data_IF_750741190673
#
_entry.id   IF_750741190673
#
_cell.length_a   1.000
_cell.length_b   1.000
_cell.length_c   1.000
_cell.angle_alpha   90.00
_cell.angle_beta   90.00
_cell.angle_gamma   90.00
#
_symmetry.space_group_name_H-M   'P 1'
#
loop_
_entity.id
_entity.type
_entity.pdbx_description
1 polymer ?
#
# COMPACT_ATOMS: atom_id res chain seq x y z
N UNK A 1 -10.51 64.80 46.04
CA UNK A 1 -9.00 64.99 45.78
C UNK A 1 -7.79 64.05 46.17
N UNK A 2 -8.26 63.81 47.69
CA UNK A 2 -7.38 63.01 48.60
C UNK A 2 -7.43 61.43 48.84
N UNK A 3 -8.14 60.42 48.27
CA UNK A 3 -8.83 59.46 48.03
C UNK A 3 -8.04 58.61 46.54
N UNK A 4 -7.81 59.24 45.82
CA UNK A 4 -6.74 58.78 44.37
C UNK A 4 -5.77 58.80 44.26
N UNK A 5 -4.74 59.75 45.66
CA UNK A 5 -3.37 60.08 46.02
C UNK A 5 -3.22 58.91 46.50
N UNK A 6 -4.07 58.31 47.30
CA UNK A 6 -3.76 57.58 48.73
C UNK A 6 -3.46 56.10 48.43
N UNK A 7 -4.30 56.24 47.43
CA UNK A 7 -4.36 54.47 46.29
C UNK A 7 -3.41 54.63 45.36
N UNK A 8 -2.82 55.21 44.69
CA UNK A 8 -1.76 55.32 43.57
C UNK A 8 -0.21 55.27 44.77
N UNK A 9 -0.02 55.67 46.16
CA UNK A 9 0.84 55.74 46.91
C UNK A 9 0.86 54.13 47.38
N UNK A 10 -0.15 53.57 47.92
CA UNK A 10 -0.43 52.03 48.17
C UNK A 10 0.00 51.34 46.79
N UNK A 11 -0.65 51.69 45.85
CA UNK A 11 -0.18 50.92 44.71
C UNK A 11 1.52 50.92 44.69
N UNK A 12 2.44 52.00 44.40
CA UNK A 12 3.69 52.12 44.64
C UNK A 12 4.24 51.75 45.28
N UNK A 13 3.81 51.58 46.41
CA UNK A 13 4.41 51.07 48.08
C UNK A 13 4.43 49.24 47.52
N UNK A 14 3.35 48.65 46.83
CA UNK A 14 2.52 47.30 47.06
C UNK A 14 4.05 47.03 45.57
N UNK A 15 4.03 47.60 44.68
CA UNK A 15 4.84 47.62 43.72
C UNK A 15 6.18 47.22 43.99
N UNK A 16 6.96 48.23 44.74
CA UNK A 16 8.00 47.72 45.43
C UNK A 16 8.70 47.05 46.62
N UNK A 17 7.40 46.63 47.51
CA UNK A 17 7.41 45.20 47.67
C UNK A 17 7.38 43.84 47.65
N UNK A 18 6.92 43.77 46.14
CA UNK A 18 7.11 43.25 45.17
C UNK A 18 8.32 43.08 44.43
N UNK A 19 8.52 44.22 44.19
CA UNK A 19 10.15 44.09 43.45
C UNK A 19 11.06 43.87 44.44
N UNK A 20 10.91 43.85 45.81
CA UNK A 20 12.04 43.64 46.62
C UNK A 20 11.88 42.39 46.97
N UNK A 21 10.86 41.53 46.97
CA UNK A 21 10.46 40.58 47.03
C UNK A 21 11.14 39.32 46.21
N UNK A 22 10.68 39.79 44.88
CA UNK A 22 11.19 39.35 43.62
C UNK A 22 12.74 39.35 43.57
N UNK A 23 13.32 40.52 44.03
CA UNK A 23 15.10 40.49 44.64
C UNK A 23 15.38 39.09 45.35
N UNK A 24 14.66 39.41 46.01
CA UNK A 24 14.88 38.29 47.72
C UNK A 24 14.64 36.79 47.13
N UNK A 25 13.91 36.30 46.06
CA UNK A 25 13.63 35.06 45.64
C UNK A 25 14.89 34.87 44.47
N UNK A 26 15.20 36.25 43.41
CA UNK A 26 16.23 35.89 42.96
C UNK A 26 17.55 35.79 43.27
N UNK A 27 17.82 36.37 44.61
CA UNK A 27 19.13 35.80 45.58
C UNK A 27 19.12 34.84 46.28
N UNK A 28 17.45 34.12 46.58
CA UNK A 28 17.22 33.07 47.38
C UNK A 28 17.50 32.29 46.18
N UNK A 29 17.49 32.00 44.91
CA UNK A 29 17.90 30.93 43.91
C UNK A 29 19.57 31.44 43.10
N UNK A 30 19.87 32.48 43.74
CA UNK A 30 21.43 32.81 43.33
C UNK A 30 22.29 31.82 44.75
N UNK A 31 21.74 31.77 45.69
CA UNK A 31 21.81 31.40 46.93
C UNK A 31 21.32 29.57 47.49
N UNK A 32 20.78 29.66 46.61
CA UNK A 32 20.00 27.62 46.29
C UNK A 32 20.77 27.09 45.26
N UNK A 33 21.39 28.22 44.44
CA UNK A 33 22.51 27.61 43.49
C UNK A 33 23.83 27.20 44.11
N UNK A 34 24.16 27.33 45.58
CA UNK A 34 25.44 26.96 46.05
C UNK A 34 25.19 26.04 47.01
N UNK A 35 24.39 25.04 47.02
CA UNK A 35 24.31 23.32 47.15
C UNK A 35 25.01 22.19 46.69
N UNK A 36 26.33 22.01 46.21
CA UNK A 36 26.97 20.69 45.65
C UNK A 36 26.19 20.79 44.30
N UNK A 37 27.32 21.72 43.52
CA UNK A 37 27.69 20.96 42.08
C UNK A 37 28.43 20.28 42.03
N UNK A 38 28.16 18.87 42.66
CA UNK A 38 29.04 18.16 42.07
C UNK A 38 28.83 17.45 40.72
N UNK A 39 29.65 18.24 39.70
CA UNK A 39 30.66 17.75 38.57
C UNK A 39 29.43 16.86 37.79
N UNK A 40 28.69 17.10 37.44
CA UNK A 40 27.27 17.00 36.90
C UNK A 40 27.59 16.01 35.21
N UNK A 41 28.68 16.97 34.81
CA UNK A 41 29.11 16.65 33.70
C UNK A 41 30.29 15.08 33.61
N UNK A 42 30.99 15.35 34.03
CA UNK A 42 32.32 13.76 34.24
C UNK A 42 31.51 12.88 34.90
N UNK A 43 30.13 12.95 35.41
CA UNK A 43 29.49 11.81 36.06
C UNK A 43 28.93 11.15 34.33
N UNK A 44 27.91 11.97 33.85
CA UNK A 44 27.25 11.78 32.46
C UNK A 44 27.76 10.57 31.67
N UNK A 45 29.51 11.45 31.27
CA UNK A 45 30.43 11.18 30.54
C UNK A 45 30.70 9.69 31.06
N UNK A 46 30.98 9.19 32.14
CA UNK A 46 31.45 8.49 33.10
C UNK A 46 30.25 7.31 32.79
N UNK A 47 28.79 7.59 33.02
CA UNK A 47 28.01 6.89 32.64
C UNK A 47 27.77 6.41 31.70
N UNK A 48 27.74 7.21 30.11
CA UNK A 48 28.01 6.79 28.63
C UNK A 48 29.20 6.29 28.38
N UNK A 49 30.33 5.85 28.76
CA UNK A 49 31.68 4.98 29.04
C UNK A 49 30.91 3.71 29.65
N UNK A 50 30.61 3.64 30.69
CA UNK A 50 30.25 2.35 31.14
C UNK A 50 28.74 1.48 30.35
N UNK A 51 27.94 2.61 29.66
CA UNK A 51 26.79 1.93 29.19
C UNK A 51 27.51 1.42 27.87
N UNK A 52 28.47 1.97 27.43
CA UNK A 52 29.20 1.60 25.81
C UNK A 52 30.07 0.58 26.27
N UNK A 53 30.49 0.55 27.60
CA UNK A 53 32.03 -0.77 27.36
C UNK A 53 31.64 -1.61 27.18
N UNK A 54 30.61 -2.45 27.06
CA UNK A 54 30.25 -4.01 26.32
C UNK A 54 30.31 -3.78 25.05
N UNK A 55 30.21 -2.90 24.08
CA UNK A 55 29.50 -2.47 22.86
C UNK A 55 31.14 -1.61 22.27
N UNK A 56 32.09 -2.98 21.91
CA UNK A 56 33.50 -2.90 21.62
C UNK A 56 33.57 -2.25 20.43
N UNK A 57 33.42 -0.79 20.05
CA UNK A 57 34.42 -0.74 18.81
C UNK A 57 34.32 1.10 18.61
N UNK A 58 35.47 1.58 18.56
CA UNK A 58 35.62 3.04 18.83
C UNK A 58 35.07 3.78 17.66
N UNK A 59 34.05 4.57 17.79
CA UNK A 59 33.23 5.34 16.94
C UNK A 59 32.39 5.87 17.75
N UNK A 60 31.71 7.22 17.73
CA UNK A 60 30.50 7.42 18.59
C UNK A 60 29.67 7.25 17.34
N UNK A 61 29.72 6.85 15.70
CA UNK A 61 29.09 7.37 14.84
C UNK A 61 27.87 6.04 14.93
N UNK A 62 28.54 4.80 15.64
CA UNK A 62 27.50 3.28 15.01
C UNK A 62 26.56 3.36 16.27
N UNK A 63 26.17 4.17 17.12
CA UNK A 63 24.94 4.17 18.48
C UNK A 63 23.88 4.92 17.46
N UNK A 64 24.13 5.67 16.65
CA UNK A 64 23.12 6.19 16.42
C UNK A 64 21.93 6.97 17.11
N UNK A 65 21.16 6.80 16.57
CA UNK A 65 19.95 7.23 17.42
C UNK A 65 20.08 7.08 18.83
N UNK A 66 20.33 5.84 19.50
CA UNK A 66 20.18 5.10 20.73
C UNK A 66 20.96 6.01 21.29
N UNK A 67 22.70 6.90 21.10
CA UNK A 67 23.44 7.91 21.68
C UNK A 67 22.83 9.31 22.27
N UNK A 68 21.76 9.40 21.30
CA UNK A 68 20.42 10.74 21.40
C UNK A 68 19.76 10.41 22.76
N UNK A 69 19.07 8.72 22.63
CA UNK A 69 17.81 8.76 24.04
C UNK A 69 18.80 8.89 25.19
N UNK A 70 20.11 8.18 25.22
CA UNK A 70 20.72 8.14 26.38
C UNK A 70 21.47 9.47 26.86
N UNK A 71 21.60 10.34 26.04
CA UNK A 71 22.17 11.63 26.04
C UNK A 71 20.50 12.21 27.16
N UNK A 72 19.66 12.20 26.16
CA UNK A 72 18.38 12.88 26.66
C UNK A 72 17.91 12.57 28.59
N UNK A 73 17.95 10.90 27.75
CA UNK A 73 17.63 9.98 29.46
C UNK A 73 18.69 11.27 30.74
N UNK A 74 19.86 11.20 30.27
CA UNK A 74 21.15 11.96 31.59
C UNK A 74 20.58 13.19 31.62
N UNK A 75 20.53 14.21 30.99
CA UNK A 75 20.40 15.76 30.62
C UNK A 75 19.26 15.64 31.68
N UNK A 76 18.64 16.76 32.45
CA UNK A 76 18.02 17.48 33.59
C UNK A 76 17.29 18.02 32.55
N UNK A 77 16.21 17.18 32.38
CA UNK A 77 14.70 18.69 32.15
C UNK A 77 14.45 17.96 30.62
N UNK A 78 15.16 17.23 29.90
CA UNK A 78 15.14 16.60 28.71
C UNK A 78 13.76 15.54 28.37
N UNK A 79 13.07 14.86 29.45
CA UNK A 79 12.36 13.89 28.94
C UNK A 79 10.87 14.73 29.85
N UNK A 80 10.04 15.32 28.94
CA UNK A 80 8.56 15.55 29.55
C UNK A 80 7.68 14.63 29.11
N UNK A 81 6.76 14.55 30.52
CA UNK A 81 5.66 13.86 29.77
C UNK A 81 4.68 14.45 29.22
N UNK A 82 4.48 14.14 28.06
CA UNK A 82 3.16 14.98 26.97
C UNK A 82 1.45 14.95 27.18
N UNK A 83 1.61 14.09 28.25
CA UNK A 83 0.02 14.15 29.12
C UNK A 83 -0.32 15.41 29.82
N UNK A 84 0.72 15.23 31.14
CA UNK A 84 0.28 16.36 32.16
C UNK A 84 1.38 17.48 31.89
N UNK A 85 2.45 17.26 31.07
CA UNK A 85 3.27 18.44 30.35
C UNK A 85 4.19 18.40 31.49
N UNK A 86 4.73 17.36 32.69
CA UNK A 86 5.60 17.90 33.65
C UNK A 86 6.61 17.03 33.33
N UNK A 87 8.42 17.72 33.59
CA UNK A 87 9.20 16.77 33.62
C UNK A 87 9.09 15.60 34.39
N UNK A 88 9.41 14.31 33.79
CA UNK A 88 9.61 13.00 34.14
C UNK A 88 11.15 12.99 35.33
N UNK A 89 11.04 12.86 36.57
CA UNK A 89 12.24 12.96 37.39
C UNK A 89 12.65 11.08 37.69
N UNK A 90 14.19 11.68 37.97
CA UNK A 90 14.80 9.83 37.90
C UNK A 90 14.20 9.11 38.54
N UNK A 91 13.38 9.30 39.39
CA UNK A 91 12.60 8.17 40.71
C UNK A 91 10.88 8.10 40.37
N UNK A 92 10.90 8.76 39.03
CA UNK A 92 9.42 8.37 38.71
C UNK A 92 8.91 7.13 38.06
N UNK A 93 7.71 6.84 38.53
CA UNK A 93 6.95 5.42 37.55
C UNK A 93 7.21 6.07 36.17
N UNK A 94 7.99 5.50 35.30
CA UNK A 94 7.19 5.77 33.92
C UNK A 94 6.60 4.35 33.11
N UNK A 95 6.31 4.32 31.65
CA UNK A 95 6.28 3.34 30.99
C UNK A 95 6.83 4.26 29.56
N UNK A 96 7.42 3.83 28.26
CA UNK A 96 8.00 4.12 27.44
C UNK A 96 7.44 3.53 26.46
N UNK A 97 7.34 3.96 25.04
CA UNK A 97 6.46 3.53 23.75
C UNK A 97 7.57 2.55 23.16
N UNK A 98 7.12 1.05 22.83
CA UNK A 98 8.03 0.79 22.18
C UNK A 98 8.32 0.75 20.64
N UNK A 99 7.69 1.71 20.27
CA UNK A 99 7.90 2.23 18.64
C UNK A 99 8.75 3.53 18.86
N UNK A 100 8.19 4.46 19.35
CA UNK A 100 8.79 5.75 19.45
C UNK A 100 9.73 6.04 20.69
N UNK A 101 9.26 5.35 21.63
CA UNK A 101 10.15 5.37 22.71
C UNK A 101 10.54 6.48 23.97
N UNK A 102 9.25 7.17 23.64
CA UNK A 102 9.38 8.22 24.18
C UNK A 102 8.69 8.22 25.64
N UNK A 103 9.16 8.42 26.88
CA UNK A 103 8.68 8.19 28.26
C UNK A 103 7.70 8.66 28.79
N UNK A 104 6.57 8.08 29.65
CA UNK A 104 5.43 8.71 29.92
C UNK A 104 5.39 8.39 31.33
N UNK A 105 4.59 9.16 32.59
CA UNK A 105 4.18 8.53 33.56
C UNK A 105 3.06 7.78 33.62
N UNK A 106 3.66 6.08 34.54
CA UNK A 106 2.63 4.97 34.48
C UNK A 106 1.16 5.60 34.67
N UNK A 107 1.14 6.51 35.68
CA UNK A 107 -0.42 6.70 36.10
C UNK A 107 -0.82 7.99 34.74
N UNK A 108 -0.18 8.88 33.68
CA UNK A 108 -0.59 9.24 32.83
C UNK A 108 -1.41 8.72 31.74
N UNK A 109 -0.41 7.91 31.80
CA UNK A 109 -0.54 6.66 30.13
C UNK A 109 -1.78 6.24 30.41
N UNK A 110 -1.88 5.30 31.94
CA UNK A 110 -3.54 4.43 32.29
C UNK A 110 -4.24 5.21 31.94
N UNK A 111 -4.40 6.35 32.27
CA UNK A 111 -5.65 7.37 32.09
C UNK A 111 -5.85 7.41 30.97
N UNK A 112 -5.26 8.08 30.24
CA UNK A 112 -5.09 8.32 28.49
C UNK A 112 -5.57 7.41 27.93
N UNK A 113 -5.15 5.95 28.20
CA UNK A 113 -5.79 4.51 27.81
C UNK A 113 -7.58 4.52 28.30
N UNK A 114 -7.85 4.52 29.54
CA UNK A 114 -9.10 4.45 29.89
C UNK A 114 -10.17 4.95 29.41
N UNK A 115 -9.78 6.77 29.57
CA UNK A 115 -10.57 7.47 28.38
C UNK A 115 -10.80 7.48 27.35
N UNK A 116 -9.68 7.16 26.54
CA UNK A 116 -9.84 6.48 24.91
C UNK A 116 -10.56 5.19 25.07
N UNK A 117 -10.42 3.78 25.52
CA UNK A 117 -11.73 3.20 25.62
C UNK A 117 -12.55 3.39 25.90
N UNK A 118 -13.28 4.32 26.54
CA UNK A 118 -14.60 4.85 27.21
C UNK A 118 -14.59 5.50 26.40
N UNK A 119 -14.06 6.58 25.42
CA UNK A 119 -14.87 7.36 23.96
C UNK A 119 -15.06 6.48 22.85
N UNK A 120 -14.04 5.54 22.84
CA UNK A 120 -14.69 4.56 21.89
C UNK A 120 -15.26 3.45 22.08
N UNK A 121 -15.75 3.07 23.00
CA UNK A 121 -17.28 2.20 23.33
C UNK A 121 -18.11 2.98 23.34
N UNK A 122 -18.31 4.21 23.20
CA UNK A 122 -19.43 5.03 23.26
C UNK A 122 -20.12 5.34 21.80
N UNK A 123 -19.43 4.85 21.01
CA UNK A 123 -19.62 5.15 19.29
C UNK A 123 -19.24 3.97 18.13
N UNK A 124 -18.92 2.62 18.96
CA UNK A 124 -18.79 1.48 17.77
C UNK A 124 -18.93 -0.15 18.45
N UNK A 125 -20.13 -0.92 18.75
CA UNK A 125 -20.04 -1.54 19.23
C UNK A 125 -19.61 -3.01 18.64
N UNK A 126 -18.64 -3.42 17.70
CA UNK A 126 -18.31 -4.04 16.93
C UNK A 126 -16.30 -4.51 16.71
N UNK A 127 -15.77 -3.37 17.49
CA UNK A 127 -14.38 -3.18 16.93
C UNK A 127 -13.47 -3.77 18.26
N UNK A 128 -11.96 -3.88 18.30
CA UNK A 128 -11.33 -4.76 19.01
C UNK A 128 -10.92 -3.06 19.51
N UNK A 129 -10.90 -2.91 20.92
CA UNK A 129 -10.70 -1.75 21.81
C UNK A 129 -9.31 -1.55 21.87
N UNK A 130 -8.41 -1.08 20.56
CA UNK A 130 -7.32 -1.01 20.35
C UNK A 130 -7.18 0.49 21.25
N UNK A 131 -5.84 0.95 21.80
CA UNK A 131 -5.42 1.58 22.11
C UNK A 131 -4.15 2.62 21.18
N UNK A 132 -4.05 4.00 21.14
CA UNK A 132 -2.69 4.41 20.53
C UNK A 132 -2.17 4.90 21.43
N UNK A 133 -0.09 5.45 21.25
CA UNK A 133 0.52 6.31 21.82
C UNK A 133 0.03 7.54 21.95
N UNK A 134 0.61 8.59 22.85
CA UNK A 134 0.29 9.97 22.91
C UNK A 134 0.84 10.73 21.62
N UNK A 135 2.22 10.46 21.61
CA UNK A 135 3.17 11.02 20.63
C UNK A 135 3.36 10.56 18.87
N UNK A 136 3.44 8.78 18.97
CA UNK A 136 3.24 8.26 17.83
C UNK A 136 2.07 7.54 16.85
N UNK A 137 1.29 7.78 18.18
CA UNK A 137 -0.32 7.29 17.47
C UNK A 137 0.23 5.55 16.91
N UNK A 138 0.82 5.12 17.25
CA UNK A 138 1.13 3.59 17.03
C UNK A 138 -0.15 3.13 17.60
N UNK A 139 -0.79 1.98 17.22
CA UNK A 139 -1.97 1.39 17.69
C UNK A 139 -1.09 0.16 18.78
N UNK A 140 -1.67 -0.25 19.71
CA UNK A 140 -1.88 -1.46 20.83
C UNK A 140 -2.61 -2.01 21.27
N UNK A 141 -2.90 -3.24 21.69
CA UNK A 141 -4.10 -4.05 22.31
C UNK A 141 -4.01 -3.95 23.44
N UNK A 142 -5.60 -3.76 24.17
CA UNK A 142 -5.64 -3.91 25.56
C UNK A 142 -4.78 -4.16 26.38
N UNK A 143 -4.14 -5.74 26.28
CA UNK A 143 -3.54 -6.29 26.67
C UNK A 143 -2.36 -5.59 27.09
N UNK A 144 -1.52 -4.90 26.08
CA UNK A 144 0.05 -4.38 26.22
C UNK A 144 -0.19 -2.80 27.35
N UNK A 145 -1.64 -2.87 27.96
CA UNK A 145 -1.54 -2.22 28.83
C UNK A 145 -0.51 -2.38 29.74
N UNK A 146 0.16 -0.63 30.18
CA UNK A 146 1.17 -0.73 31.22
C UNK A 146 0.53 -1.05 32.35
N UNK A 147 0.99 -2.46 33.24
CA UNK A 147 0.79 -2.19 34.32
C UNK A 147 1.43 -2.01 35.47
N UNK A 148 3.14 -2.05 35.48
CA UNK A 148 3.75 -2.12 35.90
C UNK A 148 4.93 -1.25 35.72
N UNK A 149 5.92 -0.64 36.27
CA UNK A 149 6.70 -0.20 36.02
C UNK A 149 8.03 -0.84 35.70
N UNK A 150 8.43 -0.91 34.48
CA UNK A 150 9.81 -1.51 34.27
C UNK A 150 10.77 -0.92 33.60
N UNK A 151 11.63 -1.40 33.81
CA UNK A 151 12.94 -0.95 33.05
C UNK A 151 12.86 -0.83 31.88
N UNK A 152 13.45 -0.10 30.96
CA UNK A 152 13.79 0.01 29.58
C UNK A 152 14.56 -1.50 28.77
N UNK A 153 14.80 -2.71 29.45
CA UNK A 153 14.47 -4.26 28.79
C UNK A 153 13.62 -5.35 29.70
N UNK A 154 12.55 -4.37 30.46
CA UNK A 154 11.36 -5.26 30.86
C UNK A 154 12.01 -6.48 31.81
N UNK A 155 13.27 -6.39 32.18
CA UNK A 155 13.47 -7.44 32.85
C UNK A 155 13.25 -7.53 34.36
N UNK A 156 13.33 -6.09 35.06
CA UNK A 156 13.43 -5.71 36.51
C UNK A 156 11.75 -4.93 36.46
N UNK A 157 11.11 -5.16 37.22
CA UNK A 157 10.34 -4.49 37.98
C UNK A 157 10.21 -3.00 38.97
N UNK A 158 10.10 -1.56 39.05
CA UNK A 158 9.94 -1.47 39.74
C UNK A 158 11.53 -0.85 40.54
N UNK A 159 12.62 -0.94 39.12
CA UNK A 159 13.93 -0.77 39.35
C UNK A 159 14.27 0.41 39.79
N UNK A 160 15.34 0.79 40.82
CA UNK A 160 15.85 1.55 42.06
C UNK A 160 16.98 2.51 41.33
N UNK A 161 16.48 3.48 41.81
CA UNK A 161 17.35 4.56 41.35
C UNK A 161 18.97 4.73 41.57
N UNK A 162 20.09 4.69 41.06
CA UNK A 162 21.38 4.75 41.25
C UNK A 162 21.97 6.16 40.65
N UNK A 163 22.53 6.79 41.08
CA UNK A 163 23.50 8.06 40.27
C UNK A 163 24.27 7.57 39.94
N UNK A 164 25.08 5.96 39.87
CA UNK A 164 25.78 5.74 38.56
C UNK A 164 25.40 4.99 37.12
N UNK A 165 24.09 4.50 37.55
CA UNK A 165 23.50 3.58 36.25
C UNK A 165 22.81 5.13 35.34
N UNK A 166 21.79 4.77 34.01
CA UNK A 166 21.06 5.35 33.24
C UNK A 166 19.84 5.36 34.24
N UNK A 167 18.73 6.44 34.25
CA UNK A 167 18.00 6.47 35.31
C UNK A 167 16.64 5.78 34.64
N UNK A 168 15.84 4.80 35.31
CA UNK A 168 14.75 4.04 35.10
C UNK A 168 15.82 2.74 34.13
N UNK A 169 16.95 2.50 34.23
CA UNK A 169 17.09 1.49 34.03
C UNK A 169 17.52 0.19 35.20
N UNK A 170 18.14 -1.11 34.78
CA UNK A 170 18.13 -2.11 35.80
C UNK A 170 19.80 -2.26 35.97
N UNK A 171 20.53 -1.41 35.29
CA UNK A 171 21.93 -1.68 34.96
C UNK A 171 22.38 -3.11 34.44
N UNK A 172 21.93 -4.02 34.17
CA UNK A 172 22.21 -5.35 33.33
C UNK A 172 22.19 -5.07 32.20
N UNK A 173 22.75 -6.15 31.37
CA UNK A 173 23.04 -6.15 30.23
C UNK A 173 21.43 -6.05 29.06
N UNK A 174 21.59 -5.52 28.15
CA UNK A 174 20.00 -5.27 28.08
C UNK A 174 19.48 -6.68 27.25
N UNK A 175 20.19 -7.11 26.36
CA UNK A 175 20.09 -8.26 25.99
C UNK A 175 18.76 -8.68 25.60
N UNK A 176 17.79 -7.68 24.94
CA UNK A 176 16.91 -7.57 23.97
C UNK A 176 17.50 -8.10 22.33
N UNK A 177 16.49 -9.25 21.44
CA UNK A 177 17.12 -9.21 20.33
C UNK A 177 17.35 -8.01 19.78
N UNK A 178 18.19 -8.29 18.85
CA UNK A 178 18.80 -6.99 17.66
C UNK A 178 17.87 -6.98 16.19
N UNK A 179 17.04 -6.07 16.04
CA UNK A 179 16.35 -5.78 14.87
C UNK A 179 17.62 -4.82 13.40
N UNK A 180 17.64 -5.44 12.48
CA UNK A 180 17.12 -6.74 11.65
C UNK A 180 17.15 -8.02 12.49
N UNK A 181 16.64 -8.93 12.57
CA UNK A 181 16.91 -10.26 13.24
C UNK A 181 18.32 -10.84 12.50
N UNK A 182 19.62 -10.96 13.27
CA UNK A 182 20.57 -11.31 12.99
C UNK A 182 20.68 -12.70 13.98
N UNK A 183 20.03 -13.16 14.98
CA UNK A 183 20.24 -14.25 15.95
C UNK A 183 21.27 -13.40 16.88
N UNK A 184 21.54 -12.39 17.32
CA UNK A 184 22.28 -11.49 17.69
C UNK A 184 21.23 -10.90 19.04
N UNK A 185 21.86 -10.54 20.36
CA UNK A 185 21.35 -10.03 21.47
C UNK A 185 22.16 -8.48 21.68
N UNK A 186 21.87 -7.22 22.48
CA UNK A 186 22.19 -6.49 22.47
C UNK A 186 23.15 -6.84 23.72
N UNK A 187 24.56 -5.94 23.40
CA UNK A 187 25.14 -5.91 25.04
C UNK A 187 25.36 -5.06 25.45
N UNK A 188 24.83 -3.24 25.01
CA UNK A 188 24.62 -2.22 25.98
C UNK A 188 24.37 -3.00 27.34
N UNK A 189 24.70 -2.39 28.36
CA UNK A 189 23.63 -2.00 29.60
C UNK A 189 22.25 -1.79 29.19
N UNK A 190 21.41 -1.68 30.20
CA UNK A 190 19.98 -1.32 29.97
C UNK A 190 19.65 0.51 29.44
N UNK A 191 19.64 0.55 28.27
CA UNK A 191 18.94 1.76 27.53
C UNK A 191 17.86 2.10 27.48
N UNK A 192 18.02 3.19 27.30
CA UNK A 192 16.55 3.73 26.62
C UNK A 192 16.51 3.92 25.01
N UNK A 193 15.64 4.19 24.35
CA UNK A 193 15.52 3.94 23.04
C UNK A 193 15.62 2.83 22.08
N UNK A 194 15.81 2.71 20.67
CA UNK A 194 16.32 1.26 20.40
C UNK A 194 17.19 0.99 20.01
N UNK A 195 17.72 -0.13 19.65
CA UNK A 195 18.87 -1.19 20.28
C UNK A 195 19.81 -0.69 19.15
N UNK A 196 21.16 -0.57 18.92
CA UNK A 196 22.05 0.21 17.70
C UNK A 196 21.75 -1.37 17.05
N UNK A 197 22.26 -1.00 15.76
CA UNK A 197 22.87 -2.23 14.65
C UNK A 197 23.86 -2.74 15.34
N UNK A 198 23.87 -4.96 14.96
CA UNK A 198 24.90 -5.32 15.33
C UNK A 198 26.19 -5.36 15.30
N UNK A 199 27.41 -5.02 16.55
CA UNK A 199 28.06 -4.72 16.37
C UNK A 199 29.40 -6.04 15.94
N UNK A 200 28.72 -7.01 16.45
CA UNK A 200 29.49 -8.43 16.39
C UNK A 200 29.82 -8.28 14.46
N UNK A 201 31.46 -9.06 14.26
CA UNK A 201 31.73 -9.44 13.01
C UNK A 201 31.38 -10.77 12.22
N UNK A 202 31.08 -10.59 11.10
CA UNK A 202 30.58 -11.64 10.62
C UNK A 202 31.42 -12.00 9.28
N UNK A 203 31.27 -12.99 8.81
CA UNK A 203 32.23 -13.62 7.65
C UNK A 203 31.01 -13.23 6.14
N UNK A 204 31.06 -11.70 5.36
CA UNK A 204 30.14 -11.50 4.52
C UNK A 204 30.59 -11.79 3.16
N UNK A 205 29.93 -12.53 2.45
CA UNK A 205 30.04 -12.72 0.97
C UNK A 205 29.62 -11.57 -0.07
N UNK A 206 30.23 -10.86 -0.93
CA UNK A 206 29.75 -9.82 -2.00
C UNK A 206 28.73 -9.66 -2.47
N UNK A 207 27.94 -9.29 -3.09
CA UNK A 207 26.92 -9.05 -3.55
C UNK A 207 26.98 -9.63 -5.35
N UNK A 208 28.28 -9.53 -5.79
CA UNK A 208 28.89 -10.58 -6.40
C UNK A 208 28.88 -11.95 -6.67
N UNK A 209 29.18 -12.54 -5.02
CA UNK A 209 29.86 -13.48 -4.87
C UNK A 209 30.97 -13.82 -5.52
N UNK A 210 31.68 -13.17 -6.51
CA UNK A 210 33.21 -13.62 -6.57
C UNK A 210 34.01 -12.80 -5.87
N UNK A 211 34.16 -12.08 -4.93
CA UNK A 211 35.19 -11.99 -4.42
C UNK A 211 35.14 -12.88 -2.73
N UNK A 212 36.24 -13.11 -2.19
CA UNK A 212 36.49 -13.71 -0.75
C UNK A 212 35.37 -12.84 0.35
N UNK A 213 34.77 -13.93 0.95
CA UNK A 213 34.24 -13.59 2.39
C UNK A 213 35.25 -12.60 2.75
N UNK A 214 34.49 -11.51 3.81
CA UNK A 214 35.24 -10.16 4.22
C UNK A 214 34.84 -9.85 5.51
N UNK A 215 35.37 -9.81 6.54
CA UNK A 215 34.93 -9.51 8.02
C UNK A 215 33.79 -8.47 7.97
N UNK A 216 33.09 -8.66 8.06
CA UNK A 216 32.43 -7.23 8.22
C UNK A 216 31.01 -7.36 9.50
N UNK A 217 30.40 -5.54 9.89
CA UNK A 217 29.78 -5.52 11.05
C UNK A 217 28.80 -6.27 10.38
N UNK A 218 27.92 -6.94 10.86
CA UNK A 218 26.44 -7.80 10.96
C UNK A 218 25.18 -7.13 11.04
N UNK A 219 24.87 -5.87 11.70
CA UNK A 219 24.32 -5.16 11.06
C UNK A 219 24.66 -4.24 9.94
N UNK A 220 25.65 -4.28 9.55
CA UNK A 220 25.71 -3.59 7.93
C UNK A 220 26.79 -4.66 6.92
N UNK A 221 25.90 -6.25 6.84
CA UNK A 221 25.96 -7.42 6.18
C UNK A 221 26.45 -7.24 4.67
N UNK A 222 25.68 -6.05 4.41
CA UNK A 222 25.63 -5.90 2.70
C UNK A 222 27.05 -5.27 1.76
N UNK A 223 27.52 -5.48 1.13
CA UNK A 223 28.90 -4.85 0.55
C UNK A 223 28.69 -5.07 -0.77
N UNK A 224 30.06 -4.31 -1.73
CA UNK A 224 30.02 -4.36 -2.93
C UNK A 224 31.37 -4.34 -2.75
N UNK A 225 32.50 -4.84 -3.86
CA UNK A 225 33.81 -5.35 -4.07
C UNK A 225 34.60 -3.81 -4.69
N UNK A 226 33.29 -3.01 -5.47
CA UNK A 226 33.90 -2.52 -6.57
C UNK A 226 34.30 -2.68 -7.76
N UNK A 227 34.57 -4.29 -8.04
CA UNK A 227 34.74 -4.81 -9.18
C UNK A 227 33.75 -4.91 -10.36
N UNK A 228 34.17 -5.36 -11.48
CA UNK A 228 32.70 -5.24 -12.10
C UNK A 228 31.89 -6.27 -12.06
N UNK A 229 30.20 -6.14 -12.35
CA UNK A 229 29.61 -7.33 -11.67
C UNK A 229 30.00 -8.28 -12.53
N UNK A 230 29.95 -8.65 -14.14
CA UNK A 230 30.06 -9.29 -14.97
C UNK A 230 29.16 -10.46 -14.79
N UNK A 231 28.45 -10.67 -14.21
CA UNK A 231 27.37 -11.42 -13.96
C UNK A 231 26.41 -11.57 -15.41
N UNK A 232 26.15 -12.42 -16.21
CA UNK A 232 25.13 -13.09 -16.91
C UNK A 232 23.78 -12.13 -17.13
N UNK A 233 23.53 -11.39 -18.32
CA UNK A 233 22.45 -10.68 -18.35
C UNK A 233 21.24 -11.44 -18.74
N UNK A 234 19.84 -11.21 -18.86
CA UNK A 234 18.82 -11.67 -18.77
C UNK A 234 18.91 -12.38 -20.47
N UNK A 235 19.24 -11.95 -21.03
CA UNK A 235 19.86 -12.11 -22.84
C UNK A 235 20.72 -13.42 -23.00
N UNK A 236 20.96 -13.69 -22.52
CA UNK A 236 21.87 -14.81 -22.37
C UNK A 236 23.53 -14.91 -23.07
N UNK A 237 23.57 -13.51 -23.81
CA UNK A 237 24.90 -13.21 -24.54
C UNK A 237 25.83 -12.09 -23.57
N UNK A 238 25.54 -11.02 -23.35
CA UNK A 238 25.67 -9.98 -22.71
C UNK A 238 26.26 -10.56 -21.00
N UNK A 239 27.26 -9.81 -20.63
CA UNK A 239 27.85 -9.53 -19.01
C UNK A 239 27.31 -8.18 -18.73
N UNK A 240 26.97 -8.01 -17.68
CA UNK A 240 26.68 -6.91 -16.74
C UNK A 240 28.11 -5.92 -16.55
N UNK A 241 27.93 -4.93 -17.07
CA UNK A 241 29.37 -3.91 -17.25
C UNK A 241 29.33 -2.69 -16.35
N UNK A 242 28.12 -3.00 -15.41
CA UNK A 242 28.70 -2.06 -13.93
C UNK A 242 29.45 -2.32 -13.12
N UNK A 243 29.75 -1.34 -12.25
CA UNK A 243 30.35 -1.79 -10.77
C UNK A 243 29.11 -2.60 -9.97
N UNK A 244 30.21 -3.75 -9.24
CA UNK A 244 29.34 -4.36 -8.09
C UNK A 244 28.64 -3.95 -7.51
N UNK A 245 27.11 -4.26 -7.79
CA UNK A 245 25.73 -3.49 -7.23
C UNK A 245 24.83 -4.44 -6.35
N UNK A 246 24.03 -3.75 -5.69
CA UNK A 246 22.87 -4.22 -5.19
C UNK A 246 22.12 -4.15 -6.21
N UNK A 247 20.88 -5.58 -5.83
CA UNK A 247 19.74 -6.02 -6.74
C UNK A 247 20.55 -6.82 -8.09
N UNK A 248 19.23 -6.79 -8.87
CA UNK A 248 19.18 -7.25 -10.10
C UNK A 248 20.16 -6.48 -11.46
N UNK A 249 20.34 -7.06 -11.87
CA UNK A 249 21.42 -6.41 -13.23
C UNK A 249 20.26 -5.65 -13.70
N UNK A 250 20.50 -4.80 -14.47
CA UNK A 250 19.87 -4.17 -15.43
C UNK A 250 19.52 -4.99 -16.67
N UNK A 251 18.90 -4.65 -17.40
CA UNK A 251 18.38 -5.31 -18.73
C UNK A 251 19.59 -4.70 -19.91
N UNK A 252 19.83 -6.12 -20.48
CA UNK A 252 20.79 -5.69 -21.61
C UNK A 252 19.99 -4.44 -22.83
N UNK A 253 20.70 -3.48 -22.66
CA UNK A 253 20.48 -2.41 -23.65
C UNK A 253 20.99 -2.29 -25.23
N UNK A 254 21.80 -3.83 -25.11
CA UNK A 254 22.70 -4.08 -26.72
C UNK A 254 21.22 -4.67 -27.63
N UNK A 255 21.36 -4.30 -28.82
CA UNK A 255 20.24 -5.21 -29.77
C UNK A 255 21.39 -6.25 -30.29
N UNK A 256 20.33 -6.89 -30.86
CA UNK A 256 20.83 -8.18 -31.36
C UNK A 256 19.73 -8.70 -32.60
N UNK A 257 20.43 -9.32 -33.47
CA UNK A 257 19.42 -9.61 -34.64
C UNK A 257 19.24 -11.36 -34.26
N UNK A 258 18.02 -11.12 -33.90
CA UNK A 258 16.38 -12.74 -33.47
C UNK A 258 15.90 -13.16 -34.18
N UNK A 259 15.72 -14.13 -34.29
CA UNK A 259 14.62 -14.70 -35.44
C UNK A 259 13.20 -14.94 -35.03
N UNK A 260 12.74 -14.83 -35.62
CA UNK A 260 10.98 -14.98 -34.88
C UNK A 260 10.73 -16.05 -34.32
N UNK A 261 9.73 -16.06 -33.29
CA UNK A 261 9.21 -17.87 -33.05
C UNK A 261 8.81 -18.83 -34.25
N UNK A 262 8.58 -18.04 -35.21
CA UNK A 262 8.24 -19.30 -36.42
C UNK A 262 9.22 -19.52 -37.46
N UNK A 263 10.54 -18.89 -37.48
CA UNK A 263 11.98 -19.14 -38.32
C UNK A 263 11.71 -18.67 -39.20
N UNK A 264 10.68 -18.32 -39.48
CA UNK A 264 10.48 -16.99 -41.46
C UNK A 264 11.39 -15.61 -41.29
N UNK A 265 11.18 -15.20 -40.07
CA UNK A 265 11.95 -13.57 -40.49
C UNK A 265 12.97 -13.28 -39.31
N UNK A 266 14.00 -12.53 -39.68
CA UNK A 266 14.83 -12.33 -38.57
C UNK A 266 14.60 -10.36 -37.93
N UNK A 267 14.74 -9.76 -37.32
CA UNK A 267 14.69 -8.69 -37.39
C UNK A 267 15.69 -7.55 -35.53
N UNK A 268 16.31 -6.92 -35.73
CA UNK A 268 17.14 -5.96 -34.95
C UNK A 268 16.31 -5.63 -33.95
N UNK A 269 16.48 -6.30 -33.01
CA UNK A 269 15.47 -6.17 -31.60
C UNK A 269 16.48 -6.15 -30.35
N UNK A 270 15.93 -5.25 -29.13
CA UNK A 270 17.11 -5.51 -27.90
C UNK A 270 16.91 -6.50 -27.54
N UNK A 271 18.53 -6.64 -27.16
CA UNK A 271 18.67 -8.42 -26.47
C UNK A 271 18.08 -8.61 -25.65
N UNK A 272 17.17 -8.39 -24.72
CA UNK A 272 16.07 -8.56 -23.56
C UNK A 272 14.81 -8.86 -24.25
N UNK A 273 14.68 -8.78 -25.40
CA UNK A 273 13.50 -9.77 -26.21
C UNK A 273 13.20 -10.87 -26.50
N UNK A 274 13.45 -12.10 -25.66
CA UNK A 274 13.54 -13.10 -26.48
C UNK A 274 12.23 -13.80 -27.02
N UNK A 275 11.19 -13.29 -26.92
CA UNK A 275 9.82 -13.41 -27.77
C UNK A 275 9.99 -12.85 -28.67
N UNK A 276 9.97 -12.93 -29.82
CA UNK A 276 10.09 -12.37 -31.08
C UNK A 276 8.75 -12.79 -31.99
N UNK A 277 7.55 -12.50 -31.86
CA UNK A 277 6.16 -12.96 -33.18
C UNK A 277 6.84 -11.78 -34.12
N UNK A 278 6.59 -12.32 -35.40
CA UNK A 278 6.06 -11.27 -36.41
C UNK A 278 4.77 -11.09 -36.65
N UNK A 279 4.32 -10.44 -37.59
CA UNK A 279 3.18 -9.68 -38.22
C UNK A 279 2.58 -10.08 -39.53
N UNK A 280 3.76 -11.46 -40.17
CA UNK A 280 3.45 -12.22 -40.82
C UNK A 280 2.17 -13.07 -40.41
N UNK A 281 1.34 -13.35 -41.57
CA UNK A 281 0.11 -14.31 -41.37
C UNK A 281 1.08 -15.57 -41.38
N UNK A 282 0.62 -16.52 -40.49
CA UNK A 282 0.98 -17.74 -40.42
C UNK A 282 0.55 -18.82 -41.93
N UNK A 283 -0.28 -18.51 -42.19
CA UNK A 283 -0.72 -18.94 -43.30
C UNK A 283 -0.53 -20.83 -43.64
N UNK A 284 0.39 -21.44 -42.63
CA UNK A 284 0.01 -22.86 -42.55
C UNK A 284 -0.82 -23.76 -42.87
N UNK A 285 -1.29 -24.71 -42.88
CA UNK A 285 -2.27 -26.19 -43.27
C UNK A 285 -2.53 -26.06 -41.82
N UNK A 286 -3.83 -26.07 -41.55
CA UNK A 286 -4.59 -26.37 -40.39
C UNK A 286 -4.96 -27.93 -40.20
N UNK A 287 -5.43 -28.43 -39.44
CA UNK A 287 -5.38 -29.80 -39.10
C UNK A 287 -6.33 -30.73 -40.15
N UNK A 288 -7.13 -30.18 -41.25
CA UNK A 288 -8.27 -30.25 -41.58
C UNK A 288 -7.55 -30.14 -43.81
N UNK A 289 -5.81 -30.13 -43.56
CA UNK A 289 -5.08 -30.11 -45.03
C UNK A 289 -5.63 -28.92 -45.87
N UNK A 290 -6.62 -28.19 -46.26
CA UNK A 290 -7.67 -27.98 -46.76
C UNK A 290 -7.44 -26.47 -46.62
N UNK A 291 -7.61 -26.25 -45.29
CA UNK A 291 -7.60 -24.63 -44.92
C UNK A 291 -6.50 -24.19 -44.66
N UNK A 292 -5.94 -22.74 -44.39
CA UNK A 292 -5.15 -22.17 -44.45
C UNK A 292 -5.14 -21.48 -42.86
N UNK A 293 -4.19 -21.49 -42.22
CA UNK A 293 -4.23 -20.43 -40.71
C UNK A 293 -4.26 -18.61 -41.30
N UNK A 294 -5.63 -18.36 -40.70
CA UNK A 294 -5.75 -16.65 -40.84
C UNK A 294 -5.25 -16.13 -39.99
N UNK A 295 -4.64 -16.71 -38.64
CA UNK A 295 -3.91 -16.15 -37.32
C UNK A 295 -2.46 -15.21 -38.00
N UNK A 296 -2.08 -14.21 -37.34
CA UNK A 296 -0.94 -13.69 -37.28
C UNK A 296 0.13 -14.68 -36.60
N UNK A 297 1.34 -14.59 -37.06
CA UNK A 297 2.79 -16.04 -37.05
C UNK A 297 2.62 -16.11 -35.26
N UNK A 298 2.32 -17.23 -34.86
CA UNK A 298 2.02 -17.72 -33.02
C UNK A 298 2.93 -18.44 -32.80
N UNK A 299 3.13 -19.01 -31.62
CA UNK A 299 3.76 -19.97 -30.89
C UNK A 299 2.78 -21.23 -31.58
N UNK A 300 3.30 -22.71 -31.52
CA UNK A 300 2.66 -23.57 -31.30
C UNK A 300 1.78 -23.85 -32.71
N UNK A 301 0.73 -25.18 -32.87
CA UNK A 301 0.42 -26.18 -33.66
C UNK A 301 -1.14 -24.81 -34.15
N UNK A 302 -1.18 -24.36 -35.25
CA UNK A 302 -2.36 -23.60 -35.68
C UNK A 302 -3.73 -24.29 -35.55
N UNK A 303 -3.86 -25.66 -34.50
CA UNK A 303 -5.07 -26.13 -34.60
C UNK A 303 -6.29 -26.45 -35.14
N UNK A 304 -7.54 -27.08 -34.98
CA UNK A 304 -8.64 -27.45 -35.56
C UNK A 304 -9.04 -26.68 -36.16
N UNK A 305 -9.45 -26.59 -37.56
CA UNK A 305 -10.18 -25.89 -38.25
C UNK A 305 -11.75 -24.98 -37.72
N UNK A 306 -12.11 -23.80 -38.07
CA UNK A 306 -13.47 -23.35 -37.37
C UNK A 306 -14.56 -24.30 -38.42
N UNK A 307 -13.97 -24.75 -39.24
CA UNK A 307 -15.29 -25.33 -40.11
C UNK A 307 -15.60 -26.54 -39.54
N UNK A 308 -14.42 -27.82 -38.88
CA UNK A 308 -14.04 -28.78 -38.49
C UNK A 308 -15.09 -29.43 -37.42
N UNK A 309 -15.91 -29.84 -37.14
CA UNK A 309 -16.71 -30.43 -36.01
C UNK A 309 -18.11 -30.41 -35.73
N UNK A 310 -19.13 -29.97 -35.37
CA UNK A 310 -20.27 -29.86 -35.18
C UNK A 310 -21.12 -28.96 -35.71
N UNK A 311 -21.51 -29.43 -36.57
CA UNK A 311 -22.02 -27.90 -37.57
C UNK A 311 -23.64 -28.15 -37.76
N UNK A 312 -24.46 -26.71 -37.62
CA UNK A 312 -25.87 -26.71 -37.50
C UNK A 312 -26.56 -26.49 -38.46
N UNK A 313 -27.61 -26.99 -39.02
CA UNK A 313 -28.88 -26.32 -40.54
C UNK A 313 -28.43 -24.56 -40.53
N UNK A 314 -28.88 -23.65 -41.28
CA UNK A 314 -29.22 -22.53 -40.62
C UNK A 314 -29.93 -21.84 -40.20
N UNK A 315 -31.12 -23.03 -39.72
CA UNK A 315 -31.70 -23.20 -38.92
C UNK A 315 -31.55 -23.70 -37.40
N UNK A 316 -30.70 -23.82 -36.75
CA UNK A 316 -30.08 -24.37 -35.55
C UNK A 316 -30.92 -25.80 -35.29
N UNK A 317 -32.07 -26.42 -36.42
CA UNK A 317 -32.42 -27.36 -35.46
C UNK A 317 -31.58 -28.78 -35.99
N UNK A 318 -31.44 -28.99 -37.15
CA UNK A 318 -30.45 -30.06 -36.99
C UNK A 318 -28.95 -29.98 -37.15
N UNK A 319 -28.02 -30.99 -36.71
CA UNK A 319 -26.73 -31.25 -36.16
C UNK A 319 -26.17 -32.36 -36.94
N UNK A 320 -24.47 -31.81 -37.88
CA UNK A 320 -24.11 -32.72 -38.50
C UNK A 320 -22.57 -32.39 -37.55
N UNK A 321 -22.13 -33.98 -37.39
CA UNK A 321 -21.46 -33.80 -36.44
C UNK A 321 -19.93 -34.38 -37.90
N UNK A 322 -20.31 -35.14 -38.55
CA UNK A 322 -18.91 -35.51 -39.90
C UNK A 322 -19.09 -34.67 -41.37
N UNK A 323 -19.72 -33.45 -40.44
CA UNK A 323 -19.87 -32.60 -42.46
C UNK A 323 -18.12 -32.08 -43.01
N UNK A 324 -17.88 -32.43 -44.04
CA UNK A 324 -16.23 -32.11 -44.12
C UNK A 324 -16.34 -30.54 -44.21
N UNK A 325 -15.29 -30.05 -43.78
CA UNK A 325 -15.00 -28.46 -43.80
C UNK A 325 -15.07 -27.57 -45.10
N UNK A 326 -14.56 -28.63 -46.26
CA UNK A 326 -14.94 -28.14 -47.42
C UNK A 326 -16.65 -27.89 -48.22
N UNK A 327 -17.29 -28.40 -47.12
CA UNK A 327 -18.76 -28.09 -48.15
C UNK A 327 -19.58 -27.38 -47.04
N UNK A 328 -20.98 -26.65 -47.53
CA UNK A 328 -21.48 -25.87 -46.49
C UNK A 328 -22.71 -26.42 -46.14
N UNK A 329 -23.03 -26.34 -45.34
CA UNK A 329 -24.05 -26.65 -44.38
C UNK A 329 -25.40 -26.83 -45.19
N UNK A 330 -26.06 -28.39 -45.29
CA UNK A 330 -27.26 -28.02 -46.54
C UNK A 330 -28.35 -27.70 -45.14
N UNK A 331 -29.56 -27.15 -45.75
CA UNK A 331 -31.07 -27.08 -45.13
C UNK A 331 -31.39 -28.05 -45.03
N UNK A 332 -31.87 -28.37 -43.77
CA UNK A 332 -32.99 -29.54 -42.99
C UNK A 332 -33.81 -29.94 -43.50
N UNK A 333 -34.57 -28.84 -44.18
CA UNK A 333 -35.96 -29.48 -45.11
C UNK A 333 -37.44 -29.27 -43.88
N UNK A 334 -37.31 -28.89 -43.08
CA UNK A 334 -37.98 -28.22 -41.74
C UNK A 334 -37.94 -27.31 -42.05
N UNK A 335 -38.98 -26.32 -41.26
CA UNK A 335 -39.81 -25.23 -41.09
C UNK A 335 -38.68 -24.36 -40.58
N UNK A 336 -38.14 -23.36 -40.55
CA UNK A 336 -36.93 -22.46 -40.50
C UNK A 336 -37.09 -22.10 -38.66
N UNK A 337 -38.75 -21.28 -38.58
CA UNK A 337 -38.66 -21.40 -36.45
C UNK A 337 -38.06 -19.86 -36.43
N UNK A 338 -37.04 -19.72 -36.97
CA UNK A 338 -36.26 -18.09 -36.82
C UNK A 338 -37.21 -17.32 -36.18
N UNK A 339 -37.16 -16.46 -35.32
CA UNK A 339 -37.94 -15.15 -34.90
C UNK A 339 -37.60 -14.23 -36.41
N UNK A 340 -38.60 -13.83 -36.65
CA UNK A 340 -38.42 -12.80 -38.05
C UNK A 340 -37.56 -11.59 -36.78
N UNK A 341 -37.53 -10.23 -37.87
CA UNK A 341 -37.31 -9.13 -37.15
C UNK A 341 -38.31 -8.42 -36.48
N UNK A 342 -39.97 -8.70 -36.68
CA UNK A 342 -40.68 -8.22 -35.80
C UNK A 342 -40.47 -8.52 -34.33
N UNK A 343 -40.30 -9.71 -33.97
CA UNK A 343 -39.75 -9.98 -32.49
C UNK A 343 -41.00 -10.57 -32.03
N UNK A 344 -42.08 -10.83 -33.20
CA UNK A 344 -43.03 -11.87 -32.12
C UNK A 344 -43.60 -12.59 -33.44
N UNK A 345 -43.63 -12.95 -34.26
CA UNK A 345 -43.82 -14.37 -34.96
C UNK A 345 -42.01 -14.84 -35.57
N UNK A 346 -42.59 -15.89 -36.02
CA UNK A 346 -41.57 -16.99 -36.52
C UNK A 346 -41.34 -17.44 -38.14
N UNK A 347 -40.57 -17.74 -39.05
CA UNK A 347 -40.04 -18.10 -39.94
C UNK A 347 -41.35 -19.67 -40.40
N UNK A 348 -42.51 -19.05 -41.42
CA UNK A 348 -42.88 -20.45 -41.50
C UNK A 348 -42.53 -20.96 -43.35
N UNK A 349 -41.28 -20.31 -43.59
CA UNK A 349 -40.48 -21.42 -44.92
C UNK A 349 -39.86 -22.55 -44.49
N UNK A 350 -39.75 -23.33 -45.43
CA UNK A 350 -38.87 -24.07 -44.80
C UNK A 350 -37.31 -23.53 -45.03
N UNK A 351 -36.23 -24.34 -44.16
CA UNK A 351 -35.25 -24.02 -43.70
C UNK A 351 -34.27 -23.72 -45.22
N UNK A 352 -33.98 -22.27 -45.13
CA UNK A 352 -33.31 -22.02 -46.32
C UNK A 352 -31.91 -21.07 -45.61
N UNK A 353 -30.88 -20.65 -46.92
CA UNK A 353 -29.56 -19.71 -46.44
C UNK A 353 -30.12 -18.38 -46.64
N UNK A 354 -29.08 -18.01 -45.82
CA UNK A 354 -29.47 -16.41 -46.10
C UNK A 354 -30.57 -16.04 -44.93
N UNK A 355 -30.72 -14.73 -44.80
CA UNK A 355 -31.74 -14.13 -44.08
C UNK A 355 -33.19 -14.13 -44.56
N UNK A 356 -34.31 -14.45 -43.15
CA UNK A 356 -35.35 -14.94 -43.34
C UNK A 356 -36.22 -13.44 -43.75
N UNK A 357 -37.30 -14.13 -44.63
CA UNK A 357 -38.22 -13.12 -45.28
C UNK A 357 -38.96 -12.15 -44.36
N UNK A 358 -39.72 -10.74 -44.57
CA UNK A 358 -40.45 -10.18 -43.56
C UNK A 358 -41.56 -10.71 -43.48
N UNK A 359 -42.15 -10.24 -42.17
CA UNK A 359 -43.30 -11.11 -41.75
C UNK A 359 -44.61 -10.44 -42.19
N UNK A 360 -45.32 -11.32 -43.15
CA UNK A 360 -46.56 -11.74 -44.05
C UNK A 360 -47.68 -11.76 -42.89
N UNK A 361 -47.69 -12.03 -41.51
CA UNK A 361 -49.10 -12.15 -40.60
C UNK A 361 -49.06 -10.92 -40.79
N UNK A 362 -50.55 -10.92 -40.03
CA UNK A 362 -51.66 -9.79 -40.46
C UNK A 362 -52.07 -9.87 -38.82
N UNK A 363 -51.33 -8.34 -38.40
CA UNK A 363 -51.72 -7.93 -37.00
C UNK A 363 -52.70 -7.09 -36.70
N UNK A 364 -53.82 -6.81 -35.31
CA UNK A 364 -54.80 -5.38 -35.31
C UNK A 364 -53.10 -4.28 -35.04
N UNK A 365 -53.13 -3.67 -35.63
CA UNK A 365 -51.88 -2.41 -35.20
C UNK A 365 -52.88 -1.08 -34.79
N UNK A 366 -52.90 -0.36 -33.22
CA UNK A 366 -53.20 0.98 -33.27
C UNK A 366 -52.35 1.46 -33.66
N UNK A 367 -53.09 3.05 -34.20
CA UNK A 367 -52.09 4.04 -34.79
C UNK A 367 -51.12 4.69 -33.61
N UNK A 368 -50.10 5.17 -33.71
CA UNK A 368 -49.18 5.91 -33.02
C UNK A 368 -50.24 7.08 -31.77
N UNK A 369 -51.76 7.88 -32.68
CA UNK A 369 -52.13 8.02 -31.63
C UNK A 369 -53.14 7.62 -30.46
N UNK A 370 -53.32 6.03 -31.27
CA UNK A 370 -53.81 5.50 -30.07
C UNK A 370 -55.72 5.31 -30.64
N UNK A 371 -55.90 6.26 -31.20
CA UNK A 371 -57.60 6.45 -31.42
C UNK A 371 -58.25 5.38 -32.69
N UNK A 372 -57.49 4.83 -33.28
CA UNK A 372 -57.84 3.70 -34.57
C UNK A 372 -56.93 2.92 -34.52
N UNK A 373 -57.68 1.40 -35.17
CA UNK A 373 -57.18 0.39 -35.36
C UNK A 373 -57.80 -0.32 -36.55
N UNK A 374 -56.21 -1.33 -36.89
CA UNK A 374 -56.81 -1.76 -38.43
C UNK A 374 -55.76 -2.85 -38.26
N UNK A 375 -55.85 -4.24 -38.92
CA UNK A 375 -55.54 -5.06 -39.54
C UNK A 375 -54.42 -4.82 -40.60
N UNK A 376 -53.25 -5.09 -40.24
CA UNK A 376 -52.28 -4.77 -41.17
C UNK A 376 -50.79 -5.53 -41.09
N UNK A 377 -50.56 -5.43 -42.58
CA UNK A 377 -49.22 -6.84 -41.75
C UNK A 377 -48.48 -6.46 -41.16
N UNK A 378 -47.57 -7.26 -40.03
CA UNK A 378 -46.50 -6.96 -39.26
C UNK A 378 -45.51 -6.53 -39.92
N UNK A 379 -45.06 -6.40 -40.80
CA UNK A 379 -43.92 -5.33 -40.88
C UNK A 379 -44.50 -3.95 -41.70
N UNK A 380 -45.77 -3.64 -41.42
CA UNK A 380 -46.31 -2.73 -42.18
C UNK A 380 -46.17 -1.91 -40.79
N UNK A 381 -46.03 -0.11 -40.45
CA UNK A 381 -46.73 0.77 -39.64
C UNK A 381 -48.27 1.26 -40.33
N UNK A 382 -49.20 1.35 -39.10
CA UNK A 382 -50.23 2.02 -39.13
C UNK A 382 -50.12 3.16 -38.67
N UNK A 383 -50.50 4.04 -39.31
CA UNK A 383 -50.15 5.60 -39.61
C UNK A 383 -51.85 6.15 -40.05
N UNK A 384 -52.58 7.07 -38.89
CA UNK A 384 -53.71 7.72 -38.90
C UNK A 384 -53.81 9.00 -39.81
N UNK A 385 -54.77 9.30 -40.69
CA UNK A 385 -54.68 10.89 -41.21
C UNK A 385 -54.99 11.68 -40.40
N UNK A 386 -55.80 11.20 -39.06
CA UNK A 386 -56.36 12.20 -37.61
C UNK A 386 -55.10 13.52 -37.48
N UNK A 387 -55.26 14.61 -37.41
CA UNK A 387 -54.16 15.22 -36.68
C UNK A 387 -54.29 15.46 -35.50
N UNK A 388 -53.10 15.37 -34.56
CA UNK A 388 -53.07 15.13 -33.29
C UNK A 388 -53.43 16.57 -33.09
N UNK A 389 -54.25 15.77 -31.25
CA UNK A 389 -54.45 17.19 -30.65
C UNK A 389 -54.17 17.34 -29.54
N UNK A 390 -53.15 16.35 -29.24
CA UNK A 390 -52.09 16.45 -28.10
C UNK A 390 -51.56 17.53 -27.67
N UNK A 391 -52.19 17.84 -26.40
CA UNK A 391 -50.94 19.07 -26.14
C UNK A 391 -49.62 18.85 -26.32
N UNK A 392 -48.84 19.96 -26.75
CA UNK A 392 -47.12 19.57 -26.53
C UNK A 392 -46.78 19.69 -25.38
N UNK A 393 -45.78 19.30 -24.99
CA UNK A 393 -44.91 19.17 -23.80
C UNK A 393 -44.60 20.65 -22.75
N UNK A 394 -44.98 22.32 -24.07
CA UNK A 394 -45.16 23.18 -23.29
C UNK A 394 -46.24 23.87 -22.97
N UNK A 395 -47.14 22.92 -23.04
CA UNK A 395 -48.38 22.81 -22.60
C UNK A 395 -49.42 24.17 -22.85
N UNK A 396 -49.04 24.88 -24.11
CA UNK A 396 -50.07 26.12 -24.54
C UNK A 396 -50.59 25.78 -25.44
N UNK A 397 -50.14 25.03 -26.68
CA UNK A 397 -50.03 24.97 -28.08
C UNK A 397 -50.41 23.04 -28.46
N UNK A 398 -51.97 22.81 -29.23
CA UNK A 398 -51.89 21.48 -29.58
C UNK A 398 -51.45 21.14 -30.61
N UNK A 399 -51.15 19.92 -30.95
CA UNK A 399 -49.62 19.48 -31.91
C UNK A 399 -50.68 19.46 -32.70
N UNK A 400 -50.76 20.19 -33.76
CA UNK A 400 -51.72 20.17 -34.81
C UNK A 400 -50.94 20.19 -36.23
N UNK A 401 -49.94 18.82 -36.02
CA UNK A 401 -49.19 17.71 -36.86
C UNK A 401 -50.14 17.33 -37.55
N UNK A 402 -50.33 16.86 -38.46
CA UNK A 402 -50.65 15.66 -39.51
C UNK A 402 -49.89 14.55 -39.30
N UNK A 403 -49.86 13.17 -38.55
CA UNK A 403 -49.27 12.28 -38.42
C UNK A 403 -48.30 11.67 -39.77
N UNK A 404 -47.78 12.14 -40.45
CA UNK A 404 -46.84 12.29 -41.42
C UNK A 404 -45.23 12.50 -41.33
N UNK A 405 -44.79 11.83 -40.99
CA UNK A 405 -43.28 11.87 -40.70
C UNK A 405 -42.33 9.89 -41.68
N UNK A 406 -42.45 10.11 -43.03
CA UNK A 406 -41.42 9.82 -43.23
C UNK A 406 -40.61 10.69 -44.45
N UNK A 407 -40.05 11.49 -43.73
CA UNK A 407 -38.51 11.57 -44.94
C UNK A 407 -37.55 10.77 -44.45
#
# INVERSE_FOLDING_TARGET
MSHANNAKQRFEEIAKTNKENIRRILSNEENQSNSDSFDDGNLIEEILNKTKSSFNTGSSDDLGRTYQYLVDSLSTGANICLICIDVIQKKDAIWNCSCCYSPFHIVCIQQWIKDGIYQSSATNNNEINTWHCPKCRTEFDPKDTPKRYLCYCHKEIDPQFDPWLIPHSCGQTCGKRLIPECGHICLLLCHPGPCPPCPKQVNVRCYCNQSNPTARRCGFKGWSCGKSCSKLLSCQQHRCEQVCHTGPCLPCQKTSIRPCQCGKTKAVRNCNELNFQCDQPCNQLLNCQIHHCKRICHKGECGSCPRQGLRTCPCGKTKYENLPCSEDVPTCGDTCDRKLDCGLHRCLHRCHTGDCESCRQVTLKRCRCGLKEKSIPCCQEYLCETKCTRMRSCGKHPCKRKVWIKK
#
